data_IF_361512492815
#
_entry.id   IF_361512492815
#
_cell.length_a   1.000
_cell.length_b   1.000
_cell.length_c   1.000
_cell.angle_alpha   90.00
_cell.angle_beta   90.00
_cell.angle_gamma   90.00
#
_symmetry.space_group_name_H-M   'P 1'
#
loop_
_entity.id
_entity.type
_entity.pdbx_description
1 polymer ?
#
# COMPACT_ATOMS: atom_id res chain seq x y z
N UNK A 1 -5.96 -22.04 -23.94
CA UNK A 1 -5.59 -22.44 -22.81
C UNK A 1 -4.52 -21.46 -22.37
N UNK A 2 -3.40 -21.27 -22.91
CA UNK A 2 -2.27 -20.85 -23.20
C UNK A 2 -2.48 -19.24 -22.73
N UNK A 3 -3.19 -18.60 -22.84
CA UNK A 3 -3.74 -17.25 -22.93
C UNK A 3 -4.07 -16.83 -21.40
N UNK A 4 -5.03 -17.73 -20.78
CA UNK A 4 -5.30 -17.39 -19.51
C UNK A 4 -4.70 -17.68 -18.70
N UNK A 5 -3.66 -18.83 -18.98
CA UNK A 5 -2.85 -19.15 -18.07
C UNK A 5 -1.86 -17.91 -17.66
N UNK A 6 -0.99 -17.87 -18.86
CA UNK A 6 -0.28 -16.52 -19.08
C UNK A 6 -0.73 -15.36 -18.22
N UNK A 7 -1.98 -15.03 -18.17
CA UNK A 7 -2.84 -14.20 -17.76
C UNK A 7 -2.98 -14.11 -16.28
N UNK A 8 -3.06 -15.24 -15.87
CA UNK A 8 -3.27 -15.81 -13.74
C UNK A 8 -2.03 -15.25 -13.43
N UNK A 9 -0.46 -15.70 -14.45
CA UNK A 9 0.99 -15.65 -13.91
C UNK A 9 1.25 -14.43 -13.51
N UNK A 10 0.90 -13.51 -14.78
CA UNK A 10 1.23 -12.09 -14.65
C UNK A 10 0.85 -11.15 -13.19
N UNK A 11 -0.38 -11.57 -13.18
CA UNK A 11 -1.68 -11.53 -12.36
C UNK A 11 -1.11 -11.74 -10.89
N UNK A 12 0.17 -13.17 -10.55
CA UNK A 12 0.77 -13.71 -9.94
C UNK A 12 2.09 -13.35 -9.34
N UNK A 13 2.34 -12.87 -10.41
CA UNK A 13 3.56 -12.02 -10.31
C UNK A 13 3.86 -10.23 -9.90
N UNK A 14 2.76 -10.20 -10.22
CA UNK A 14 2.29 -8.76 -9.31
C UNK A 14 1.88 -8.55 -8.26
N UNK A 15 1.27 -9.60 -7.90
CA UNK A 15 0.75 -10.00 -6.58
C UNK A 15 1.76 -10.01 -5.60
N UNK A 16 2.58 -10.59 -6.06
CA UNK A 16 3.58 -11.12 -4.78
C UNK A 16 4.82 -10.03 -4.98
N UNK A 17 4.87 -9.83 -6.06
CA UNK A 17 5.65 -8.12 -6.05
C UNK A 17 5.28 -7.13 -4.94
N UNK A 18 4.49 -7.14 -5.26
CA UNK A 18 3.69 -5.56 -3.93
C UNK A 18 3.84 -6.75 -2.32
N UNK A 19 3.56 -7.86 -2.30
CA UNK A 19 3.80 -8.40 -0.85
C UNK A 19 4.96 -8.72 -0.48
N UNK A 20 5.71 -8.73 -1.08
CA UNK A 20 7.65 -8.67 -1.36
C UNK A 20 7.99 -7.18 -0.93
N UNK A 21 7.88 -6.45 -1.23
CA UNK A 21 7.94 -5.40 -1.26
C UNK A 21 7.49 -4.70 0.38
N UNK A 22 6.09 -4.85 0.51
CA UNK A 22 5.61 -4.37 1.86
C UNK A 22 6.10 -5.56 3.14
N UNK A 23 6.22 -7.04 2.62
CA UNK A 23 6.82 -7.77 3.93
C UNK A 23 8.48 -7.10 3.84
N UNK A 24 8.94 -7.01 3.06
CA UNK A 24 10.63 -6.26 3.06
C UNK A 24 10.76 -4.82 3.79
N UNK A 25 9.52 -3.88 4.09
CA UNK A 25 9.57 -2.79 4.85
C UNK A 25 9.11 -2.94 5.96
N UNK A 26 8.36 -3.74 5.94
CA UNK A 26 7.85 -4.22 7.36
C UNK A 26 9.35 -5.28 8.44
N UNK A 27 9.80 -6.21 7.60
CA UNK A 27 11.05 -7.16 8.60
C UNK A 27 12.30 -5.77 8.50
N UNK A 28 12.24 -5.12 8.29
CA UNK A 28 13.46 -3.66 7.87
C UNK A 28 12.89 -2.76 9.22
N UNK A 29 11.42 -2.55 9.62
CA UNK A 29 11.02 -1.29 10.45
C UNK A 29 11.15 -2.29 11.46
N UNK A 30 11.11 -3.93 11.50
CA UNK A 30 10.85 -4.77 12.91
C UNK A 30 12.33 -5.27 13.15
N UNK A 31 13.34 -5.49 12.67
CA UNK A 31 14.57 -5.98 13.17
C UNK A 31 15.54 -4.56 13.36
N UNK A 32 15.27 -3.76 12.49
CA UNK A 32 16.29 -2.77 12.61
C UNK A 32 15.79 -1.39 13.12
N UNK A 33 14.98 -1.00 12.96
CA UNK A 33 14.63 0.39 12.92
C UNK A 33 13.44 0.38 14.30
N UNK A 34 13.48 -0.17 15.34
CA UNK A 34 12.89 -0.65 16.18
C UNK A 34 12.38 0.73 17.28
N UNK A 35 14.01 1.51 17.08
CA UNK A 35 13.73 2.40 18.44
C UNK A 35 13.46 3.41 17.69
N UNK A 36 13.06 3.69 16.29
CA UNK A 36 12.65 4.98 15.89
C UNK A 36 10.98 4.89 16.11
N UNK A 37 10.26 5.62 16.67
CA UNK A 37 8.77 5.81 16.71
C UNK A 37 8.24 5.44 15.72
N UNK A 38 8.11 5.86 14.46
CA UNK A 38 7.39 5.74 13.31
C UNK A 38 7.87 4.52 12.74
N UNK A 39 8.90 4.38 12.96
CA UNK A 39 8.66 2.50 12.09
C UNK A 39 8.59 1.60 12.87
N UNK A 40 8.61 1.81 14.52
CA UNK A 40 8.17 0.83 15.48
C UNK A 40 6.97 0.66 15.09
N UNK A 41 5.91 2.23 15.77
CA UNK A 41 4.41 2.27 15.52
C UNK A 41 3.99 1.54 14.45
N UNK A 42 4.55 2.14 13.29
CA UNK A 42 3.75 1.43 11.77
C UNK A 42 4.08 0.30 12.08
N UNK A 43 5.39 -0.93 12.69
CA UNK A 43 5.16 -2.03 12.23
C UNK A 43 4.20 -2.89 13.75
N UNK A 44 4.13 -2.27 14.79
CA UNK A 44 2.78 -2.70 15.60
C UNK A 44 1.35 -2.78 15.00
N UNK A 45 0.94 -1.66 14.92
CA UNK A 45 0.02 -1.00 14.54
C UNK A 45 -0.89 -0.91 13.46
N UNK A 46 -0.32 -0.34 12.55
CA UNK A 46 -0.72 -0.15 11.17
C UNK A 46 0.04 -0.54 9.82
N UNK A 47 0.82 -1.17 9.94
CA UNK A 47 1.24 -1.58 8.72
C UNK A 47 0.51 -2.72 7.82
N UNK A 48 -0.47 -2.95 8.27
CA UNK A 48 -1.43 -4.02 7.65
C UNK A 48 -2.70 -2.94 6.71
N UNK A 49 -2.55 -2.24 7.42
CA UNK A 49 -4.02 -1.30 6.13
C UNK A 49 -3.36 -0.89 5.01
N UNK A 50 -2.14 0.11 5.09
CA UNK A 50 -1.60 0.48 3.47
C UNK A 50 -1.25 -0.78 2.86
N UNK A 51 -1.19 -1.93 3.19
CA UNK A 51 -1.05 -3.43 2.61
C UNK A 51 -1.88 -4.12 2.36
N UNK A 52 -2.81 -4.22 2.58
CA UNK A 52 -3.95 -4.77 2.24
C UNK A 52 -4.64 -3.76 0.83
N UNK A 53 -4.79 -2.54 1.55
CA UNK A 53 -5.05 -1.48 0.52
C UNK A 53 -4.29 -1.95 -0.94
N UNK A 54 -3.15 -1.90 -0.91
CA UNK A 54 -2.26 -2.05 -2.07
C UNK A 54 -2.79 -3.36 -2.75
N UNK A 55 -2.32 -4.68 -1.90
CA UNK A 55 -3.23 -5.82 -2.44
C UNK A 55 -4.18 -5.94 -3.08
N UNK A 56 -5.55 -5.28 -2.46
CA UNK A 56 -7.02 -4.84 -3.33
C UNK A 56 -6.70 -4.39 -4.64
N UNK A 57 -6.01 -3.21 -4.72
CA UNK A 57 -5.86 -2.30 -5.99
C UNK A 57 -4.83 -3.48 -7.19
N UNK A 58 -4.32 -4.13 -6.64
CA UNK A 58 -3.60 -5.22 -7.51
C UNK A 58 -5.09 -6.34 -8.29
N UNK A 59 -5.87 -6.75 -7.13
CA UNK A 59 -6.82 -7.56 -8.11
C UNK A 59 -7.92 -6.68 -8.99
N UNK A 60 -7.74 -5.71 -8.51
CA UNK A 60 -8.43 -4.61 -9.73
C UNK A 60 -7.69 -4.26 -10.85
N UNK A 61 -6.59 -5.06 -11.00
CA UNK A 61 -5.82 -4.76 -11.69
C UNK A 61 -4.78 -3.44 -12.17
N UNK A 62 -5.04 -2.62 -10.64
CA UNK A 62 -4.40 -1.34 -10.56
C UNK A 62 -2.93 -1.30 -10.06
N UNK A 63 -2.20 -1.84 -10.58
CA UNK A 63 -0.92 -1.97 -10.59
C UNK A 63 -0.16 -0.92 -9.79
N UNK A 64 -0.47 -0.24 -10.71
CA UNK A 64 0.88 0.92 -10.93
C UNK A 64 0.22 1.97 -9.18
N UNK A 65 -1.25 1.76 -9.05
CA UNK A 65 -2.10 2.69 -7.67
C UNK A 65 -1.09 1.61 -6.64
N UNK A 66 -0.89 0.18 -6.61
CA UNK A 66 -0.41 -0.41 -5.41
C UNK A 66 1.24 -0.02 -5.22
N UNK A 67 1.88 0.26 -6.54
CA UNK A 67 3.40 0.39 -6.34
C UNK A 67 3.53 1.61 -5.95
N UNK A 68 2.61 2.52 -6.41
CA UNK A 68 2.44 4.33 -5.98
C UNK A 68 2.47 4.09 -4.68
N UNK A 69 1.73 3.36 -3.99
CA UNK A 69 1.46 3.61 -2.09
C UNK A 69 2.71 2.59 -1.63
N UNK A 70 3.07 1.59 -2.50
CA UNK A 70 4.32 1.27 -1.65
C UNK A 70 6.08 2.46 -1.64
N UNK A 71 5.78 3.22 -2.78
CA UNK A 71 6.84 4.41 -2.75
C UNK A 71 6.24 4.96 -1.78
N UNK A 72 5.09 5.96 -1.71
CA UNK A 72 4.83 7.01 -0.53
C UNK A 72 4.51 6.33 0.73
N UNK A 73 4.71 4.63 1.03
CA UNK A 73 5.30 4.15 2.29
C UNK A 73 6.53 4.51 2.42
N UNK A 74 6.94 3.90 1.93
CA UNK A 74 9.04 4.37 2.36
C UNK A 74 9.18 5.88 2.37
N UNK A 75 8.29 6.39 1.28
CA UNK A 75 8.75 8.22 1.38
C UNK A 75 7.82 8.81 2.34
N UNK A 76 6.78 8.55 2.86
CA UNK A 76 5.78 8.58 4.13
C UNK A 76 6.80 8.32 5.35
N UNK A 77 7.84 7.38 5.37
CA UNK A 77 8.35 6.88 6.56
C UNK A 77 9.65 7.89 6.95
N UNK A 78 10.07 7.99 6.22
CA UNK A 78 11.43 9.32 6.20
C UNK A 78 11.24 10.58 6.51
N UNK A 79 9.70 10.46 5.56
CA UNK A 79 9.23 12.41 5.87
C UNK A 79 8.70 12.16 6.75
N UNK A 80 8.16 11.38 7.70
CA UNK A 80 7.76 11.67 9.09
C UNK A 80 8.51 11.89 9.62
N UNK A 81 9.91 10.90 9.34
CA UNK A 81 10.73 11.15 10.79
C UNK A 81 11.80 12.51 10.68
N UNK A 82 12.13 12.89 9.40
CA UNK A 82 12.10 14.31 9.25
C UNK A 82 11.53 15.21 9.62
N UNK A 83 10.37 15.57 9.57
CA UNK A 83 9.39 16.36 9.73
C UNK A 83 9.57 16.69 11.18
N UNK A 84 9.40 15.49 12.26
CA UNK A 84 9.01 15.58 13.47
C UNK A 84 10.59 15.54 13.89
N UNK A 85 11.91 15.32 13.64
CA UNK A 85 13.17 15.65 14.16
C UNK A 85 13.09 17.41 14.24
N UNK A 86 12.75 18.21 13.06
CA UNK A 86 12.80 19.40 12.62
C UNK A 86 11.86 20.12 13.42
N UNK A 87 10.62 19.32 13.97
CA UNK A 87 9.79 20.00 14.78
C UNK A 87 10.55 20.09 16.50
N UNK A 88 10.87 19.00 16.63
CA UNK A 88 11.79 19.17 17.80
C UNK A 88 12.70 19.61 18.06
N UNK A 89 13.49 19.70 17.13
CA UNK A 89 14.70 20.73 17.01
C UNK A 89 14.47 22.38 17.57
N UNK A 90 13.18 22.46 16.42
CA UNK A 90 12.32 24.15 16.71
C UNK A 90 11.99 24.42 17.86
N UNK A 91 11.71 23.50 18.90
CA UNK A 91 11.01 23.70 19.98
C UNK A 91 12.37 23.71 21.18
N UNK A 92 13.21 22.98 20.75
CA UNK A 92 14.49 23.16 21.79
C UNK A 92 14.89 24.42 21.33
N UNK A 93 15.02 24.92 20.05
CA UNK A 93 15.69 26.12 20.14
C UNK A 93 15.16 27.50 20.30
N UNK A 94 13.39 27.18 20.62
CA UNK A 94 12.96 28.54 20.97
C UNK A 94 12.29 28.25 22.31
N UNK A 95 12.10 27.81 22.74
CA UNK A 95 11.73 27.49 24.49
C UNK A 95 12.82 27.43 25.39
N UNK A 96 12.91 28.06 26.19
CA UNK A 96 14.00 27.99 27.54
C UNK A 96 13.77 26.77 28.64
N UNK A 97 14.57 26.62 29.22
CA UNK A 97 14.28 25.33 30.15
C UNK A 97 13.44 25.03 31.02
N UNK A 98 13.06 26.26 31.43
CA UNK A 98 11.53 26.78 32.61
C UNK A 98 10.09 26.64 31.56
N UNK A 99 10.10 27.15 30.58
CA UNK A 99 8.75 26.73 29.55
C UNK A 99 9.14 25.34 29.15
N UNK A 100 10.33 24.93 29.20
CA UNK A 100 10.02 23.56 28.47
C UNK A 100 9.25 22.50 29.09
N UNK A 101 8.64 22.82 30.25
CA UNK A 101 7.52 21.72 31.28
C UNK A 101 6.07 22.46 30.82
N UNK A 102 6.07 23.23 30.05
CA UNK A 102 4.63 23.77 29.51
C UNK A 102 4.83 23.25 28.12
N UNK A 103 5.90 23.05 27.49
CA UNK A 103 5.68 22.44 26.07
C UNK A 103 6.25 21.04 26.11
N UNK A 104 5.81 20.21 26.99
CA UNK A 104 5.97 18.83 27.56
C UNK A 104 5.03 18.53 26.69
N UNK A 105 3.83 18.78 26.69
CA UNK A 105 2.49 17.72 25.43
C UNK A 105 3.37 18.34 23.68
N UNK A 106 3.50 18.88 23.73
CA UNK A 106 4.06 19.37 22.12
C UNK A 106 5.16 18.25 22.02
N UNK A 107 6.29 18.02 22.84
CA UNK A 107 7.34 17.15 22.61
C UNK A 107 6.65 15.74 22.68
N UNK A 108 6.08 15.63 23.06
CA UNK A 108 5.57 14.14 23.13
C UNK A 108 4.34 13.41 22.61
N UNK A 109 3.97 14.34 21.90
CA UNK A 109 2.91 14.38 20.13
C UNK A 109 3.83 14.00 19.15
N UNK A 110 4.49 12.84 18.65
CA UNK A 110 5.25 12.73 17.67
C UNK A 110 4.04 12.97 16.57
N UNK A 111 4.71 13.68 15.19
CA UNK A 111 3.65 13.73 14.49
C UNK A 111 3.74 13.22 12.99
N UNK A 112 4.88 12.32 13.02
CA UNK A 112 5.24 11.50 12.11
C UNK A 112 4.84 10.02 11.55
N UNK A 113 3.32 9.78 12.62
CA UNK A 113 2.36 8.64 11.84
C UNK A 113 1.20 9.43 11.04
N UNK A 114 0.78 10.60 11.57
CA UNK A 114 -0.18 11.49 10.68
C UNK A 114 0.39 12.48 9.16
N UNK A 115 1.72 12.52 8.99
CA UNK A 115 2.74 12.64 7.79
C UNK A 115 2.57 11.62 7.09
N UNK A 116 3.18 9.95 7.67
CA UNK A 116 3.23 8.84 6.85
C UNK A 116 1.94 8.79 6.55
N UNK A 117 0.81 8.69 6.99
CA UNK A 117 -0.76 8.27 6.56
C UNK A 117 -1.27 9.63 5.18
N UNK A 118 -1.20 10.79 5.72
CA UNK A 118 -1.27 11.86 4.51
C UNK A 118 -0.33 11.65 3.35
N UNK A 119 1.27 11.03 3.45
CA UNK A 119 1.93 11.03 2.15
C UNK A 119 1.21 9.46 1.37
N UNK A 120 0.89 8.36 2.36
CA UNK A 120 0.60 6.85 1.84
C UNK A 120 -0.63 7.70 0.63
N UNK A 121 -1.63 8.72 1.56
CA UNK A 121 -2.79 9.27 0.52
C UNK A 121 -2.82 9.62 -1.00
N UNK A 122 -1.37 10.70 -0.41
CA UNK A 122 -0.98 11.41 -1.64
C UNK A 122 -0.43 10.74 -3.08
N UNK A 123 0.39 9.91 -2.54
CA UNK A 123 0.86 8.68 -3.42
C UNK A 123 0.04 7.96 -3.98
N UNK A 124 -1.31 7.37 -3.14
CA UNK A 124 -2.55 6.61 -4.02
C UNK A 124 -3.16 7.51 -5.03
N UNK A 125 -3.48 9.02 -4.73
CA UNK A 125 -3.79 9.89 -5.45
C UNK A 125 -3.43 9.83 -6.42
N UNK A 126 -2.05 10.19 -6.35
CA UNK A 126 -1.09 10.05 -7.59
C UNK A 126 -1.12 8.75 -8.33
N UNK A 127 -1.37 7.45 -7.85
CA UNK A 127 -1.24 6.74 -8.66
C UNK A 127 -2.54 6.08 -9.45
N UNK A 128 -3.48 6.46 -9.03
CA UNK A 128 -4.85 6.47 -10.06
C UNK A 128 -4.70 7.59 -10.92
N UNK A 129 -4.29 9.00 -10.69
CA UNK A 129 -4.05 9.82 -11.61
C UNK A 129 -3.05 8.80 -13.01
N UNK A 130 -2.05 8.49 -12.38
CA UNK A 130 -1.64 7.70 -13.29
C UNK A 130 -1.47 6.24 -13.98
N UNK A 131 -2.38 5.48 -13.21
CA UNK A 131 -3.34 4.80 -14.15
C UNK A 131 -4.05 4.96 -14.59
N UNK A 132 -4.88 6.36 -14.64
CA UNK A 132 -5.82 6.20 -15.61
C UNK A 132 -5.73 7.31 -16.66
N UNK A 133 -4.14 7.95 -16.66
CA UNK A 133 -4.02 8.90 -18.00
C UNK A 133 -2.83 8.39 -18.27
N UNK A 134 -1.39 8.16 -17.76
CA UNK A 134 -0.71 7.28 -18.65
C UNK A 134 -0.32 5.94 -18.50
N UNK A 135 -0.45 5.47 -17.42
CA UNK A 135 -0.43 3.67 -17.65
C UNK A 135 -1.83 2.65 -17.46
N UNK A 136 -2.90 3.17 -18.87
CA UNK A 136 -4.16 2.56 -19.12
C UNK A 136 -3.89 0.83 -19.07
N UNK A 137 -4.87 0.80 -18.01
CA UNK A 137 -4.61 -1.12 -18.13
C UNK A 137 -5.66 -1.28 -19.05
N UNK A 138 -5.46 -2.24 -20.07
CA UNK A 138 -6.57 -2.91 -21.04
C UNK A 138 -7.02 -4.59 -20.24
N UNK A 139 -6.48 -4.87 -20.00
CA UNK A 139 -6.29 -5.93 -18.88
C UNK A 139 -7.16 -6.62 -18.09
N UNK A 140 -8.25 -7.49 -18.11
CA UNK A 140 -9.27 -8.02 -17.36
C UNK A 140 -9.04 -7.82 -16.04
N UNK A 141 -9.63 -7.77 -15.09
CA UNK A 141 -9.37 -8.08 -13.23
C UNK A 141 -9.31 -9.69 -12.95
N UNK A 142 -8.90 -9.68 -12.14
CA UNK A 142 -8.91 -11.01 -11.63
C UNK A 142 -11.02 -11.24 -11.26
N UNK A 143 -11.49 -10.62 -11.11
CA UNK A 143 -12.95 -11.22 -10.74
C UNK A 143 -13.75 -11.41 -12.38
N UNK A 144 -13.51 -10.63 -13.83
CA UNK A 144 -13.90 -11.00 -14.76
C UNK A 144 -13.06 -11.99 -15.35
N UNK A 145 -11.88 -12.22 -15.09
CA UNK A 145 -11.20 -13.60 -15.79
C UNK A 145 -12.12 -14.87 -15.19
N UNK A 146 -12.43 -14.95 -13.83
CA UNK A 146 -13.08 -15.84 -12.87
C UNK A 146 -14.67 -16.17 -13.36
N UNK A 147 -15.03 -14.59 -13.51
CA UNK A 147 -16.42 -14.58 -13.98
C UNK A 147 -16.99 -15.47 -15.27
N UNK A 148 -15.87 -14.72 -16.27
CA UNK A 148 -16.08 -15.53 -17.81
C UNK A 148 -15.59 -16.68 -17.72
N UNK A 149 -14.68 -17.81 -16.60
CA UNK A 149 -14.70 -19.34 -16.60
C UNK A 149 -15.64 -19.27 -16.29
N UNK A 150 -16.66 -19.10 -15.00
CA UNK A 150 -17.71 -20.07 -14.20
C UNK A 150 -19.05 -19.55 -15.26
N UNK A 151 -18.74 -18.55 -16.55
CA UNK A 151 -20.05 -18.44 -17.44
C UNK A 151 -20.06 -19.40 -18.67
N UNK A 152 -18.32 -20.13 -19.04
CA UNK A 152 -18.46 -20.86 -20.12
C UNK A 152 -18.68 -21.95 -19.83
N UNK A 153 -18.25 -22.50 -18.12
CA UNK A 153 -18.72 -23.91 -17.86
C UNK A 153 -19.82 -23.94 -17.67
N UNK A 154 -20.65 -23.24 -17.15
CA UNK A 154 -22.57 -23.40 -17.26
C UNK A 154 -23.02 -23.28 -18.98
N UNK A 155 -22.68 -22.71 -19.59
CA UNK A 155 -22.68 -22.80 -20.88
C UNK A 155 -22.38 -23.87 -21.63
N UNK A 156 -21.40 -24.37 -21.78
CA UNK A 156 -20.56 -25.97 -21.70
C UNK A 156 -21.99 -26.86 -21.02
N UNK A 157 -22.10 -26.99 -20.16
CA UNK A 157 -22.96 -27.94 -19.31
C UNK A 157 -24.21 -27.94 -19.85
N UNK A 158 -24.61 -26.70 -19.76
CA UNK A 158 -26.02 -26.49 -20.13
C UNK A 158 -25.96 -27.24 -21.85
N UNK A 159 -25.60 -27.03 -22.37
CA UNK A 159 -25.10 -27.15 -24.44
C UNK A 159 -24.98 -29.21 -24.09
N UNK A 160 -24.17 -29.63 -23.31
CA UNK A 160 -24.18 -30.90 -23.12
C UNK A 160 -25.38 -31.79 -22.25
N UNK A 161 -25.84 -30.93 -21.49
CA UNK A 161 -27.50 -31.09 -21.29
C UNK A 161 -28.66 -31.44 -22.64
N UNK A 162 -28.53 -30.61 -23.36
CA UNK A 162 -29.34 -30.20 -24.33
C UNK A 162 -29.14 -31.22 -25.48
N UNK A 163 -28.07 -31.14 -25.22
CA UNK A 163 -27.74 -32.61 -26.84
C UNK A 163 -28.11 -34.19 -26.30
N UNK A 164 -28.49 -33.95 -24.46
CA UNK A 164 -29.19 -35.33 -24.17
C UNK A 164 -30.64 -35.76 -24.07
N UNK A 165 -31.43 -34.92 -24.69
CA UNK A 165 -32.60 -34.67 -24.40
C UNK A 165 -32.97 -34.81 -26.47
#
# INVERSE_FOLDING_TARGET
MNRIFSQIIKFLIKLISIHLIFLSIHLISKMYLQDVYIFEWTSRYDFIFPWLIALIWVIFNKYTVALSMAVGHIVGLFLGLYLDERRITDVLLHYDISELTGAKYELLQSKAAYTWFYTVLIFMIIGILLQKFIFKTNEPSLFDIIYESIKKFYTNVKAMISKRK
#
